data_IF_407458326692
#
_entry.id   IF_407458326692
#
_cell.length_a   1.000
_cell.length_b   1.000
_cell.length_c   1.000
_cell.angle_alpha   90.00
_cell.angle_beta   90.00
_cell.angle_gamma   90.00
#
_symmetry.space_group_name_H-M   'P 1'
#
loop_
_entity.id
_entity.type
_entity.pdbx_description
1 polymer ?
#
# COMPACT_ATOMS: atom_id res chain seq x y z
N UNK A 1 -14.85 14.99 -8.81
CA UNK A 1 -14.08 15.06 -7.54
C UNK A 1 -12.73 14.05 -7.52
N UNK A 2 -11.42 13.91 -7.64
CA UNK A 2 -10.67 13.83 -7.47
C UNK A 2 -10.35 12.81 -6.08
N UNK A 3 -10.36 11.54 -5.64
CA UNK A 3 -9.48 10.76 -4.57
C UNK A 3 -8.45 11.08 -4.57
N UNK A 4 -8.19 10.99 -2.77
CA UNK A 4 -6.62 11.47 -3.01
C UNK A 4 -5.77 10.26 -3.04
N UNK A 5 -4.67 10.06 -3.21
CA UNK A 5 -3.87 8.66 -3.52
C UNK A 5 -4.15 7.69 -2.39
N UNK A 6 -3.97 6.75 -2.38
CA UNK A 6 -4.24 5.59 -1.76
C UNK A 6 -2.86 5.56 -0.74
N UNK A 7 -1.83 6.09 -1.34
CA UNK A 7 -0.47 5.99 -0.84
C UNK A 7 0.13 7.54 -0.98
N UNK A 8 1.54 8.02 0.02
CA UNK A 8 2.14 8.94 -0.10
C UNK A 8 3.48 9.05 0.39
N UNK A 9 4.39 9.82 -0.20
CA UNK A 9 5.70 9.63 0.58
C UNK A 9 5.75 11.18 0.95
N UNK A 10 6.31 10.94 2.22
CA UNK A 10 6.05 12.15 3.23
C UNK A 10 7.49 11.97 3.96
N UNK A 11 8.63 13.00 3.51
CA UNK A 11 10.02 12.88 4.21
C UNK A 11 10.02 12.70 5.69
N UNK A 12 8.79 13.84 6.32
CA UNK A 12 8.13 13.98 7.97
C UNK A 12 8.34 12.65 8.28
N UNK A 13 7.85 11.37 7.65
CA UNK A 13 7.56 9.97 8.03
C UNK A 13 8.26 9.38 7.46
N UNK A 14 8.89 8.23 8.21
CA UNK A 14 9.71 7.22 8.32
C UNK A 14 10.32 7.76 7.35
N UNK A 15 11.36 8.54 7.30
CA UNK A 15 12.57 9.38 6.37
C UNK A 15 11.79 8.75 4.82
N UNK A 16 10.79 9.18 4.22
CA UNK A 16 10.35 9.40 2.97
C UNK A 16 9.88 7.83 3.15
N UNK A 17 9.11 6.95 3.33
CA UNK A 17 8.72 6.30 3.10
C UNK A 17 7.57 5.82 2.71
N UNK A 18 7.03 5.47 1.93
CA UNK A 18 5.61 5.25 1.40
C UNK A 18 5.05 4.60 2.45
N UNK A 19 3.94 5.63 2.43
CA UNK A 19 2.82 5.09 3.33
C UNK A 19 1.26 5.26 2.93
N UNK A 20 0.56 4.78 3.68
CA UNK A 20 -0.99 4.60 3.18
C UNK A 20 -1.42 5.92 3.42
N UNK A 21 -1.81 6.83 2.62
CA UNK A 21 -2.78 8.28 3.13
C UNK A 21 -3.19 8.47 4.43
N UNK A 22 -2.76 9.29 5.05
CA UNK A 22 -3.52 9.45 6.19
C UNK A 22 -3.21 8.64 7.88
N UNK A 23 -2.21 7.92 7.32
CA UNK A 23 -1.52 7.05 8.60
C UNK A 23 0.23 6.75 8.16
N UNK A 24 0.79 6.57 9.35
CA UNK A 24 2.21 6.46 9.50
C UNK A 24 2.33 4.67 8.98
N UNK A 25 1.61 3.91 8.57
CA UNK A 25 1.65 3.14 8.13
C UNK A 25 2.47 2.30 6.88
N UNK A 26 3.69 2.09 6.87
CA UNK A 26 4.49 1.69 5.09
C UNK A 26 3.66 0.87 4.60
N UNK A 27 3.82 1.35 3.14
CA UNK A 27 2.87 0.01 2.57
C UNK A 27 3.89 -1.36 2.31
N UNK A 28 4.78 -1.15 2.14
CA UNK A 28 5.82 -2.07 2.29
C UNK A 28 5.01 -3.35 3.80
N UNK A 29 5.16 -2.76 4.40
CA UNK A 29 4.06 -3.88 5.77
C UNK A 29 3.25 -4.60 5.22
N UNK A 30 2.50 -4.20 4.52
CA UNK A 30 1.34 -4.88 3.91
C UNK A 30 2.19 -5.73 2.72
N UNK A 31 2.87 -5.44 2.09
CA UNK A 31 3.90 -6.91 1.33
C UNK A 31 4.09 -7.44 2.24
N UNK A 32 4.72 -7.18 3.14
CA UNK A 32 5.09 -8.45 3.79
C UNK A 32 4.57 -9.25 5.15
N UNK A 33 3.27 -8.24 4.71
CA UNK A 33 2.14 -9.57 5.66
C UNK A 33 1.66 -10.70 4.43
N UNK A 34 1.65 -10.22 2.98
CA UNK A 34 1.59 -11.14 1.81
C UNK A 34 2.00 -12.58 1.60
N UNK A 35 3.66 -11.67 1.39
CA UNK A 35 4.80 -12.58 1.56
C UNK A 35 5.17 -13.44 2.59
N UNK A 36 4.85 -13.53 3.59
CA UNK A 36 4.59 -14.25 4.72
C UNK A 36 3.58 -15.28 4.79
N UNK A 37 2.61 -15.24 4.00
CA UNK A 37 1.40 -16.29 3.73
C UNK A 37 -0.21 -15.61 4.58
N UNK A 38 0.09 -14.32 5.11
CA UNK A 38 -0.92 -13.73 5.97
C UNK A 38 -2.08 -13.19 4.93
N UNK A 39 -3.04 -13.16 5.59
CA UNK A 39 -4.67 -12.66 4.91
C UNK A 39 -4.51 -10.87 4.83
N UNK A 40 -5.11 -10.08 4.37
CA UNK A 40 -5.99 -9.07 4.14
C UNK A 40 -6.27 -8.14 4.98
N UNK A 41 -7.18 -9.33 5.85
CA UNK A 41 -8.15 -9.00 6.88
C UNK A 41 -7.01 -9.30 8.37
N UNK A 42 -6.23 -10.00 8.18
CA UNK A 42 -5.04 -10.04 9.44
C UNK A 42 -4.73 -9.09 9.39
N UNK A 43 -4.12 -8.21 8.26
CA UNK A 43 -2.97 -7.05 7.94
C UNK A 43 -4.17 -5.89 8.99
N UNK A 44 -5.24 -5.77 8.31
CA UNK A 44 -6.35 -4.62 8.51
C UNK A 44 -6.95 -4.59 9.96
N UNK A 45 -6.88 -5.88 10.61
CA UNK A 45 -6.75 -6.13 12.39
C UNK A 45 -5.67 -5.46 12.77
N UNK A 46 -4.70 -5.98 12.32
CA UNK A 46 -3.67 -5.13 13.09
C UNK A 46 -3.07 -3.42 12.39
N UNK A 47 -3.57 -3.20 11.84
CA UNK A 47 -3.73 -1.34 11.03
C UNK A 47 -4.87 -1.16 10.97
N UNK A 48 -5.65 -0.68 11.82
CA UNK A 48 -7.13 -0.55 11.95
C UNK A 48 -7.02 1.43 11.21
N UNK A 49 -6.13 2.10 11.02
CA UNK A 49 -6.07 3.03 10.63
C UNK A 49 -6.05 2.89 9.00
N UNK A 50 -5.99 1.84 8.34
CA UNK A 50 -5.89 1.17 7.06
C UNK A 50 -6.99 0.76 6.66
N UNK A 51 -7.60 1.55 5.74
CA UNK A 51 -8.85 0.39 5.08
C UNK A 51 -8.50 -0.40 4.09
N UNK A 52 -10.11 -0.92 3.70
CA UNK A 52 -9.74 -2.00 2.80
C UNK A 52 -9.50 -1.70 1.27
N UNK A 53 -10.30 -0.35 0.96
CA UNK A 53 -10.20 0.57 -0.36
C UNK A 53 -8.46 0.99 -0.87
N UNK A 54 -8.09 1.37 -0.12
CA UNK A 54 -6.67 1.99 0.61
C UNK A 54 -5.80 0.79 -0.04
N UNK A 55 -6.08 -0.68 0.56
CA UNK A 55 -4.97 -1.88 0.68
C UNK A 55 -5.29 -2.42 -0.84
N UNK A 56 -6.90 -2.29 -1.79
CA UNK A 56 -7.24 -2.90 -2.92
C UNK A 56 -6.71 -1.86 -3.93
N UNK A 57 -6.81 -0.72 -3.54
CA UNK A 57 -6.03 0.35 -4.56
C UNK A 57 -4.57 -0.05 -4.83
N UNK A 58 -3.54 0.16 -3.84
CA UNK A 58 -2.50 -0.51 -3.65
C UNK A 58 -2.14 -1.40 -4.43
N UNK A 59 -2.95 -2.77 -4.12
CA UNK A 59 -2.73 -3.81 -4.70
C UNK A 59 -3.22 -3.46 -6.63
N UNK A 60 -3.93 -3.32 -6.52
CA UNK A 60 -4.16 -2.98 -8.39
C UNK A 60 -3.12 -2.18 -9.37
N UNK A 61 -2.63 -1.02 -8.34
CA UNK A 61 -1.50 -0.29 -8.91
C UNK A 61 -0.40 -1.16 -8.59
N UNK A 62 -0.03 -2.01 -7.85
CA UNK A 62 1.49 -2.78 -7.97
C UNK A 62 0.76 -3.42 -9.38
N UNK A 63 -0.16 -4.31 -9.27
CA UNK A 63 -0.25 -5.37 -10.44
C UNK A 63 -0.06 -4.92 -11.62
N UNK A 64 -0.61 -3.46 -11.91
CA UNK A 64 -0.47 -2.29 -13.28
C UNK A 64 0.48 -1.72 -12.91
N UNK A 65 1.41 -1.49 -12.27
CA UNK A 65 3.41 -1.17 -12.30
C UNK A 65 3.69 -2.63 -12.84
N UNK A 66 3.81 -3.59 -12.53
CA UNK A 66 4.02 -5.16 -12.65
C UNK A 66 3.85 -5.49 -14.62
N UNK A 67 2.85 -5.22 -14.98
CA UNK A 67 2.09 -5.17 -15.73
C UNK A 67 2.97 -4.25 -17.10
N UNK A 68 3.30 -3.17 -16.50
CA UNK A 68 3.93 -2.12 -17.72
C UNK A 68 5.61 -2.56 -17.50
N UNK A 69 5.75 -2.91 -16.34
CA UNK A 69 7.75 -3.37 -16.44
C UNK A 69 7.61 -4.61 -17.58
N UNK A 70 6.68 -5.14 -17.35
CA UNK A 70 6.93 -6.91 -18.26
C UNK A 70 6.93 -6.49 -19.62
N UNK A 71 5.86 -5.19 -20.20
CA UNK A 71 5.78 -4.08 -21.63
C UNK A 71 7.43 -3.24 -21.96
N UNK A 72 7.64 -3.04 -20.96
CA UNK A 72 8.81 -2.17 -21.42
C UNK A 72 10.36 -3.14 -21.69
N UNK A 73 10.14 -4.41 -21.21
CA UNK A 73 11.03 -4.68 -21.16
C UNK A 73 11.68 -6.03 -22.41
#
# INVERSE_FOLDING_TARGET
MTQPAPFVSDPEILSGAVCFTGTRVPVSALMDYLQAGDRIDDFLDDFPTVSREQVGAVLRLAGEAVMQHARSA
#
